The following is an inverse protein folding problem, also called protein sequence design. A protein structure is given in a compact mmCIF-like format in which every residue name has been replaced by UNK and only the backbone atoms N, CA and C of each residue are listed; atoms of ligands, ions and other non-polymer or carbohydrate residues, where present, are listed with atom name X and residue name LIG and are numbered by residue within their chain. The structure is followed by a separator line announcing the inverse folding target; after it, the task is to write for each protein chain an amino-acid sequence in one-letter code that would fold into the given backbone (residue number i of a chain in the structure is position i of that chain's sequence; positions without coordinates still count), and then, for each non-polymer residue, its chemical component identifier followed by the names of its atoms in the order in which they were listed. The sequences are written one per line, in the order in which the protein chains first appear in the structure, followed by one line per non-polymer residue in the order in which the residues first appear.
data_IF_274171177225
#
_entry.id   IF_274171177225
#
_cell.length_a   1.000
_cell.length_b   1.000
_cell.length_c   1.000
_cell.angle_alpha   90.00
_cell.angle_beta   90.00
_cell.angle_gamma   90.00
#
_symmetry.space_group_name_H-M   'P 1'
#
loop_
_entity.id
_entity.type
_entity.pdbx_description
1 polymer ?
#
# COMPACT_ATOMS: atom_id res chain seq x y z
N UNK A 1 4.13 -22.04 0.46
CA UNK A 1 4.76 -21.58 1.36
C UNK A 1 2.64 -21.56 1.73
N UNK A 2 2.51 -22.05 3.84
CA UNK A 2 1.57 -21.68 4.29
C UNK A 2 1.39 -19.74 4.37
N UNK A 3 0.35 -19.96 4.41
CA UNK A 3 -0.31 -18.75 4.53
C UNK A 3 -0.60 -18.30 6.05
N UNK A 4 0.29 -17.50 6.62
CA UNK A 4 -0.34 -17.56 8.28
C UNK A 4 -1.62 -16.29 8.48
N UNK A 5 -2.59 -17.24 9.41
CA UNK A 5 -3.53 -16.17 9.04
C UNK A 5 -3.03 -14.61 9.82
N UNK A 6 -3.15 -13.57 9.29
CA UNK A 6 -2.57 -12.20 9.58
C UNK A 6 -3.45 -11.75 11.18
N UNK A 7 -4.24 -12.52 11.68
CA UNK A 7 -5.11 -11.69 12.94
C UNK A 7 -4.07 -11.11 14.30
N UNK A 8 -2.88 -11.24 13.94
CA UNK A 8 -1.89 -10.29 14.86
C UNK A 8 -0.95 -9.62 14.18
N UNK A 9 -1.05 -8.46 14.64
CA UNK A 9 0.18 -7.61 14.16
C UNK A 9 1.83 -7.98 14.60
N UNK A 10 2.75 -7.36 13.73
CA UNK A 10 3.83 -7.69 14.41
C UNK A 10 4.08 -7.18 16.09
N UNK A 11 3.84 -5.94 15.88
CA UNK A 11 3.58 -5.21 17.68
C UNK A 11 3.43 -6.16 18.12
N UNK A 12 2.44 -7.10 18.14
CA UNK A 12 2.02 -8.07 19.10
C UNK A 12 2.74 -9.40 19.74
N UNK A 13 3.82 -9.59 18.48
CA UNK A 13 4.80 -10.67 18.43
C UNK A 13 5.45 -10.12 18.93
N UNK A 14 6.25 -8.53 19.21
CA UNK A 14 7.20 -8.04 20.22
C UNK A 14 6.98 -8.25 21.67
N UNK A 15 5.67 -8.05 22.05
CA UNK A 15 4.91 -7.59 23.26
C UNK A 15 5.29 -9.12 23.73
N UNK A 16 4.70 -9.91 22.72
CA UNK A 16 4.49 -11.41 23.51
C UNK A 16 6.62 -11.58 23.75
N UNK A 17 7.08 -11.77 23.11
CA UNK A 17 8.98 -11.81 22.88
C UNK A 17 9.12 -10.82 24.35
N UNK A 18 8.85 -9.81 24.67
CA UNK A 18 9.13 -9.22 25.38
C UNK A 18 8.71 -9.52 26.99
N UNK A 19 7.47 -9.91 27.32
CA UNK A 19 6.51 -10.53 27.91
C UNK A 19 7.82 -11.77 28.34
N UNK A 20 8.16 -12.74 27.91
CA UNK A 20 8.41 -14.05 27.47
C UNK A 20 9.78 -14.00 28.42
N UNK A 21 10.76 -12.80 27.63
CA UNK A 21 12.04 -12.72 28.04
C UNK A 21 11.63 -12.26 29.65
N UNK A 22 10.84 -11.16 30.22
CA UNK A 22 10.79 -10.62 31.38
C UNK A 22 10.57 -12.02 32.06
N UNK A 23 9.75 -13.07 31.82
CA UNK A 23 8.99 -14.00 32.47
C UNK A 23 10.11 -14.98 33.07
N UNK A 24 11.54 -15.48 32.03
CA UNK A 24 12.40 -16.04 32.00
C UNK A 24 13.41 -15.59 32.38
N UNK A 25 13.69 -14.34 32.77
CA UNK A 25 14.71 -13.42 33.38
C UNK A 25 14.75 -13.57 34.71
N UNK A 26 13.68 -13.86 35.48
CA UNK A 26 13.68 -14.14 37.40
C UNK A 26 14.09 -15.52 37.55
N UNK A 27 14.34 -16.43 36.48
CA UNK A 27 14.83 -17.66 37.05
C UNK A 27 16.87 -18.15 36.38
N UNK A 28 17.74 -18.45 37.28
CA UNK A 28 18.43 -18.89 36.38
C UNK A 28 18.47 -20.17 35.56
N UNK A 29 17.95 -21.03 35.88
CA UNK A 29 17.98 -22.71 35.06
C UNK A 29 16.75 -22.26 33.60
N UNK A 30 16.10 -21.50 33.70
CA UNK A 30 15.52 -20.34 32.34
C UNK A 30 16.38 -19.37 31.25
N UNK A 31 17.61 -19.10 31.93
CA UNK A 31 18.68 -18.71 31.32
C UNK A 31 18.71 -18.69 29.49
N UNK A 32 18.87 -20.43 29.32
CA UNK A 32 19.27 -20.16 28.10
C UNK A 32 18.51 -20.35 27.42
N UNK A 33 16.87 -20.45 27.93
CA UNK A 33 16.16 -20.37 27.00
C UNK A 33 15.42 -18.41 26.78
N UNK A 34 15.61 -17.83 27.54
CA UNK A 34 16.29 -16.16 27.88
C UNK A 34 17.23 -16.02 26.17
N UNK A 35 18.40 -17.05 26.47
CA UNK A 35 19.15 -16.28 25.23
C UNK A 35 18.38 -16.79 23.69
N UNK A 36 18.14 -17.96 23.67
CA UNK A 36 16.98 -18.35 22.27
C UNK A 36 15.87 -17.74 21.94
N UNK A 37 15.37 -16.38 23.03
CA UNK A 37 14.47 -15.10 22.54
C UNK A 37 15.15 -14.02 21.44
N UNK A 38 16.38 -14.23 22.67
CA UNK A 38 17.01 -12.25 22.54
C UNK A 38 17.44 -12.03 20.72
N UNK A 39 17.86 -13.28 20.00
CA UNK A 39 17.99 -13.03 18.78
C UNK A 39 16.70 -12.17 17.67
N UNK A 40 15.35 -12.57 18.23
CA UNK A 40 14.28 -12.58 17.64
C UNK A 40 13.92 -10.81 17.66
N UNK A 41 13.80 -10.34 18.68
CA UNK A 41 13.67 -9.03 19.13
C UNK A 41 14.28 -8.10 18.39
N UNK A 42 15.18 -7.52 17.92
CA UNK A 42 15.83 -7.11 16.75
C UNK A 42 15.01 -7.19 15.91
N UNK A 43 14.96 -8.00 15.22
CA UNK A 43 14.45 -8.80 13.68
C UNK A 43 13.06 -8.07 13.69
N UNK A 44 12.45 -8.44 14.97
CA UNK A 44 11.13 -7.78 14.99
C UNK A 44 10.89 -6.21 14.86
N UNK A 45 11.72 -5.56 16.25
CA UNK A 45 12.24 -4.25 15.45
C UNK A 45 12.06 -3.55 14.08
N UNK A 46 13.10 -4.44 13.42
CA UNK A 46 13.51 -3.68 12.20
C UNK A 46 12.44 -3.89 11.08
N UNK A 47 11.33 -5.04 11.26
CA UNK A 47 10.20 -4.87 10.89
C UNK A 47 9.08 -4.47 11.04
N UNK A 48 9.11 -3.55 12.22
CA UNK A 48 8.13 -2.78 12.90
C UNK A 48 8.76 -1.29 12.23
N UNK A 49 9.98 -0.78 12.04
CA UNK A 49 10.20 0.02 11.71
C UNK A 49 9.68 0.63 10.13
N UNK A 50 10.57 -0.35 9.32
CA UNK A 50 9.76 -0.97 8.14
C UNK A 50 8.37 -0.29 7.54
N UNK A 51 7.36 -1.09 8.40
CA UNK A 51 6.42 -0.72 8.30
C UNK A 51 5.91 0.59 8.76
N UNK A 52 6.36 1.18 9.61
CA UNK A 52 5.80 2.31 10.13
C UNK A 52 6.45 3.03 8.59
N UNK A 53 7.54 3.59 8.26
CA UNK A 53 8.22 3.91 6.90
C UNK A 53 7.21 3.51 5.73
N UNK A 54 6.94 2.53 5.79
CA UNK A 54 6.06 2.27 4.40
C UNK A 54 4.69 2.55 4.87
N UNK A 55 4.12 2.65 5.66
CA UNK A 55 2.46 3.16 6.00
C UNK A 55 2.50 5.22 5.93
N UNK A 56 3.56 5.92 6.15
CA UNK A 56 3.85 7.09 5.59
C UNK A 56 4.38 7.15 4.05
N UNK A 57 4.89 6.07 3.54
CA UNK A 57 4.91 6.64 2.17
C UNK A 57 3.96 6.13 1.12
N UNK A 58 2.86 5.00 1.50
CA UNK A 58 1.41 5.00 0.74
C UNK A 58 0.95 5.78 0.79
N UNK A 59 0.43 6.67 2.60
CA UNK A 59 -0.59 7.04 2.51
C UNK A 59 -0.08 8.59 1.46
N UNK A 60 0.87 8.73 1.65
CA UNK A 60 1.49 10.19 1.31
C UNK A 60 1.35 9.59 -0.84
N UNK A 61 1.86 8.64 -0.96
CA UNK A 61 1.74 8.15 -2.80
C UNK A 61 0.26 8.21 -3.02
N UNK A 62 -0.70 7.58 -2.16
CA UNK A 62 -2.07 7.78 -2.42
C UNK A 62 -2.82 9.19 -2.53
N UNK A 63 -1.84 9.80 -1.35
CA UNK A 63 -2.79 11.55 -1.56
C UNK A 63 -2.56 12.04 -2.61
N UNK A 64 -0.86 12.17 -3.11
CA UNK A 64 -0.72 12.37 -4.61
C UNK A 64 -0.98 12.08 -5.50
N UNK A 65 -1.32 10.53 -5.87
CA UNK A 65 -2.29 10.06 -7.05
C UNK A 65 -3.73 10.86 -6.84
N UNK A 66 -4.20 10.86 -5.79
CA UNK A 66 -5.76 11.74 -5.22
C UNK A 66 -5.62 13.12 -6.02
N UNK A 67 -4.97 13.89 -5.63
CA UNK A 67 -4.80 15.07 -6.27
C UNK A 67 -4.33 15.83 -7.76
N UNK A 68 -3.64 14.42 -8.16
CA UNK A 68 -2.93 14.20 -9.74
C UNK A 68 -4.72 14.29 -10.44
N UNK A 69 -5.30 13.11 -10.01
CA UNK A 69 -6.56 12.36 -10.80
C UNK A 69 -7.87 13.74 -10.53
N UNK A 70 -8.11 14.31 -9.32
CA UNK A 70 -8.57 15.76 -9.10
C UNK A 70 -7.75 16.90 -10.31
N UNK A 71 -7.05 17.26 -10.30
CA UNK A 71 -6.65 18.27 -10.93
C UNK A 71 -6.59 18.04 -12.68
N UNK A 72 -6.69 16.38 -13.04
CA UNK A 72 -6.73 16.09 -14.15
C UNK A 72 -8.57 15.98 -14.78
N UNK A 73 -9.20 15.89 -13.69
CA UNK A 73 -10.49 16.12 -13.87
C UNK A 73 -11.20 17.49 -14.01
N UNK A 74 -10.92 17.89 -13.31
CA UNK A 74 -10.39 19.87 -13.47
C UNK A 74 -10.50 20.21 -14.44
N UNK A 75 -9.32 19.91 -15.03
CA UNK A 75 -8.99 20.54 -16.67
C UNK A 75 -9.66 19.87 -17.22
N UNK A 76 -10.02 18.71 -17.59
CA UNK A 76 -11.14 17.98 -18.27
C UNK A 76 -12.20 18.50 -18.42
N UNK A 77 -13.33 18.76 -17.16
CA UNK A 77 -14.62 19.63 -17.09
C UNK A 77 -13.89 21.40 -17.73
N UNK A 78 -12.76 22.04 -17.39
CA UNK A 78 -12.66 23.37 -18.02
C UNK A 78 -12.36 23.14 -19.78
N UNK A 79 -12.11 22.55 -20.13
CA UNK A 79 -12.40 21.72 -21.33
C UNK A 79 -13.62 21.73 -22.01
N UNK A 80 -14.05 21.31 -21.50
CA UNK A 80 -15.96 20.79 -22.17
C UNK A 80 -16.24 22.04 -21.91
N UNK A 81 -16.14 22.80 -20.76
CA UNK A 81 -16.75 24.24 -20.90
C UNK A 81 -16.56 24.96 -21.71
N UNK A 82 -15.46 24.83 -22.42
CA UNK A 82 -14.96 25.82 -24.06
C UNK A 82 -14.91 25.16 -25.08
N UNK A 83 -15.70 23.45 -25.14
CA UNK A 83 -16.27 23.04 -26.01
C UNK A 83 -18.18 23.42 -26.41
N UNK A 84 -18.43 24.15 -25.03
CA UNK A 84 -19.55 24.51 -25.23
C UNK A 84 -19.85 26.12 -25.53
N UNK A 85 -18.79 27.04 -25.57
CA UNK A 85 -18.77 28.24 -26.32
C UNK A 85 -18.56 28.83 -28.05
N UNK A 86 -17.93 27.09 -28.11
CA UNK A 86 -17.45 26.99 -29.42
C UNK A 86 -18.60 27.48 -30.76
N UNK A 87 -18.54 27.61 -31.80
CA UNK A 87 -19.66 27.01 -32.88
C UNK A 87 -19.85 25.58 -33.40
N UNK A 88 -20.06 24.76 -33.03
CA UNK A 88 -20.58 23.44 -32.84
C UNK A 88 -19.67 22.69 -34.56
N UNK A 89 -20.38 23.05 -35.26
CA UNK A 89 -20.12 22.85 -36.57
C UNK A 89 -18.61 22.74 -36.50
N UNK A 90 -18.11 23.22 -36.01
CA UNK A 90 -16.07 23.50 -36.49
C UNK A 90 -15.23 22.46 -35.87
N UNK A 91 -15.65 22.06 -34.55
CA UNK A 91 -14.94 20.74 -33.66
C UNK A 91 -16.29 20.06 -33.22
N UNK A 92 -17.24 19.85 -34.46
CA UNK A 92 -18.38 18.20 -33.65
C UNK A 92 -16.95 17.47 -33.13
N UNK A 93 -16.32 17.00 -33.97
CA UNK A 93 -15.46 15.85 -34.27
C UNK A 93 -14.39 15.27 -33.31
N UNK A 94 -14.02 16.49 -32.59
CA UNK A 94 -13.09 16.53 -31.92
C UNK A 94 -14.16 16.54 -30.40
N UNK A 95 -15.40 17.28 -30.03
CA UNK A 95 -16.05 17.24 -29.25
C UNK A 95 -16.46 15.97 -29.05
N UNK A 96 -17.11 15.18 -29.98
CA UNK A 96 -17.41 13.85 -29.61
C UNK A 96 -16.08 12.57 -29.23
N UNK A 97 -15.09 12.88 -29.67
CA UNK A 97 -13.71 11.98 -29.22
C UNK A 97 -13.64 12.27 -27.83
N UNK A 98 -13.42 13.37 -27.62
CA UNK A 98 -13.37 14.02 -25.64
C UNK A 98 -14.50 13.39 -25.49
N UNK A 99 -16.05 13.61 -25.74
CA UNK A 99 -16.96 13.32 -24.74
C UNK A 99 -16.72 11.59 -24.58
N UNK A 100 -16.23 10.96 -25.55
CA UNK A 100 -16.15 9.27 -26.09
C UNK A 100 -15.35 8.65 -24.87
N UNK A 101 -14.58 9.66 -24.53
CA UNK A 101 -13.37 9.71 -23.40
C UNK A 101 -13.99 10.21 -21.81
N UNK A 102 -15.01 10.55 -21.60
CA UNK A 102 -15.52 11.39 -20.08
C UNK A 102 -15.49 10.13 -19.53
N UNK A 103 -14.95 10.78 -18.04
CA UNK A 103 -15.02 10.05 -16.84
C UNK A 103 -16.62 9.60 -16.83
N UNK A 104 -17.02 8.09 -17.09
CA UNK A 104 -18.34 7.59 -16.23
C UNK A 104 -17.74 6.89 -15.19
N UNK A 105 -18.09 8.03 -13.70
CA UNK A 105 -17.93 7.26 -12.54
C UNK A 105 -16.42 7.78 -11.62
N UNK A 106 -16.80 7.93 -11.03
CA UNK A 106 -16.40 8.86 -10.09
C UNK A 106 -15.48 8.10 -8.90
N UNK A 107 -14.82 6.45 -9.14
CA UNK A 107 -13.58 6.24 -7.46
C UNK A 107 -12.78 4.95 -8.25
N UNK A 108 -12.25 4.91 -7.69
CA UNK A 108 -11.11 3.72 -7.63
C UNK A 108 -10.75 3.17 -8.79
N UNK A 109 -9.89 2.54 -9.19
CA UNK A 109 -8.83 1.70 -10.45
C UNK A 109 -9.29 2.10 -11.36
N UNK A 110 -10.63 2.35 -11.56
CA UNK A 110 -11.47 2.60 -13.04
C UNK A 110 -10.58 3.92 -13.63
N UNK A 111 -10.72 5.43 -12.62
CA UNK A 111 -10.19 6.20 -12.79
C UNK A 111 -8.86 6.40 -13.67
N UNK A 112 -7.72 5.09 -13.10
CA UNK A 112 -6.42 5.40 -13.52
C UNK A 112 -6.51 4.60 -15.48
N UNK A 113 -7.33 4.01 -15.62
CA UNK A 113 -7.98 3.18 -16.66
C UNK A 113 -8.40 4.21 -17.92
N UNK A 114 -9.41 5.16 -17.67
CA UNK A 114 -10.06 6.16 -17.89
C UNK A 114 -8.62 7.20 -18.85
N UNK A 115 -8.30 7.70 -17.55
CA UNK A 115 -6.58 8.46 -17.67
C UNK A 115 -5.77 7.92 -19.15
N UNK A 116 -5.76 6.84 -18.77
CA UNK A 116 -5.24 6.11 -20.21
C UNK A 116 -5.69 5.84 -21.14
N UNK A 117 -7.48 5.65 -21.07
CA UNK A 117 -7.79 5.29 -22.38
C UNK A 117 -8.02 6.64 -22.94
N UNK A 118 -8.39 7.85 -22.32
CA UNK A 118 -8.47 9.03 -23.17
C UNK A 118 -6.89 9.43 -23.12
N UNK A 119 -5.83 9.12 -22.81
CA UNK A 119 -4.45 9.28 -23.59
C UNK A 119 -4.48 9.30 -25.02
N UNK A 120 -4.37 8.26 -25.74
CA UNK A 120 -4.29 8.51 -26.84
C UNK A 120 -5.82 8.89 -28.06
N UNK A 121 -7.14 9.16 -27.34
CA UNK A 121 -7.81 9.98 -27.97
C UNK A 121 -7.07 11.53 -28.28
N UNK A 122 -6.85 11.95 -26.51
CA UNK A 122 -5.97 13.51 -26.93
C UNK A 122 -4.97 13.78 -27.56
N UNK A 123 -4.19 12.65 -27.73
CA UNK A 123 -3.30 12.96 -28.82
C UNK A 123 -3.65 12.82 -30.15
N UNK A 124 -4.41 11.87 -30.49
CA UNK A 124 -4.96 12.19 -31.79
C UNK A 124 -5.82 13.03 -32.66
N UNK A 125 -6.50 13.98 -31.44
CA UNK A 125 -7.20 15.10 -31.72
C UNK A 125 -5.99 16.36 -31.35
N UNK A 126 -5.24 16.19 -30.90
CA UNK A 126 -4.09 17.24 -30.97
C UNK A 126 -3.28 17.27 -32.55
N UNK A 127 -3.15 16.50 -32.99
CA UNK A 127 -2.73 16.67 -34.17
C UNK A 127 -3.73 16.80 -35.22
N UNK A 128 -5.32 17.06 -35.12
CA UNK A 128 -6.07 17.69 -35.62
C UNK A 128 -5.11 19.29 -36.40
N UNK A 129 -5.52 19.74 -37.34
CA UNK A 129 -4.87 21.00 -37.96
C UNK A 129 -6.02 22.35 -37.66
N UNK A 130 -7.51 21.96 -37.35
CA UNK A 130 -8.79 22.66 -37.65
C UNK A 130 -8.54 23.31 -35.93
N UNK A 131 -8.19 22.65 -35.09
CA UNK A 131 -7.86 22.84 -33.76
C UNK A 131 -7.38 24.72 -33.38
N UNK A 132 -8.53 24.97 -32.30
CA UNK A 132 -7.95 26.27 -32.14
C UNK A 132 -6.95 26.20 -31.25
N UNK A 133 -5.81 27.30 -30.79
CA UNK A 133 -4.79 27.15 -29.81
C UNK A 133 -4.87 27.18 -28.91
N UNK A 134 -6.27 27.91 -28.24
CA UNK A 134 -6.58 27.59 -26.41
C UNK A 134 -6.69 26.07 -26.54
N UNK A 135 -7.89 25.95 -27.37
CA UNK A 135 -8.10 23.84 -27.02
C UNK A 135 -6.68 23.36 -27.33
N UNK A 136 -5.89 23.47 -28.25
CA UNK A 136 -4.34 22.85 -28.00
C UNK A 136 -3.67 23.11 -26.92
N UNK A 137 -3.70 24.04 -26.54
CA UNK A 137 -2.95 24.34 -25.30
C UNK A 137 -3.24 23.76 -24.07
N UNK A 138 -4.84 23.52 -23.78
CA UNK A 138 -5.55 23.17 -22.61
C UNK A 138 -5.73 21.24 -22.57
N UNK A 139 -5.42 20.93 -24.06
CA UNK A 139 -5.41 19.21 -24.31
C UNK A 139 -3.83 19.16 -24.00
N UNK A 140 -2.63 19.76 -23.99
CA UNK A 140 -1.55 19.45 -23.91
C UNK A 140 -1.76 19.48 -22.43
N UNK A 141 -2.06 20.36 -21.90
CA UNK A 141 -2.33 20.40 -20.11
C UNK A 141 -2.80 19.27 -19.52
N UNK A 142 -3.80 18.78 -20.27
CA UNK A 142 -4.23 17.56 -19.23
C UNK A 142 -3.38 16.22 -19.99
N UNK A 143 -2.98 16.47 -21.41
CA UNK A 143 -1.67 15.22 -21.67
C UNK A 143 -0.58 15.00 -20.59
N UNK A 144 -0.57 16.04 -20.37
CA UNK A 144 0.50 16.76 -19.26
C UNK A 144 0.15 16.17 -17.61
N UNK A 145 -0.94 16.27 -17.00
CA UNK A 145 -1.17 15.58 -16.28
C UNK A 145 -1.83 14.27 -16.44
N UNK A 146 -2.38 13.91 -17.16
CA UNK A 146 -2.43 12.98 -17.43
C UNK A 146 -0.95 11.44 -17.34
N UNK A 147 0.22 11.55 -17.87
CA UNK A 147 1.08 11.54 -18.20
C UNK A 147 1.65 11.63 -16.30
N UNK A 148 1.00 12.17 -15.43
CA UNK A 148 1.35 12.70 -14.20
C UNK A 148 0.41 11.62 -12.96
N UNK A 149 -0.74 11.41 -13.45
CA UNK A 149 -1.57 10.41 -12.86
C UNK A 149 -1.13 8.89 -13.46
N UNK A 150 -0.72 9.00 -14.35
CA UNK A 150 0.08 7.35 -15.00
C UNK A 150 1.15 7.02 -14.23
N UNK A 151 2.33 7.85 -13.93
CA UNK A 151 3.76 8.09 -13.33
C UNK A 151 3.25 7.39 -11.71
N UNK A 152 2.34 8.32 -11.47
CA UNK A 152 2.04 8.11 -9.56
C UNK A 152 1.14 6.63 -9.51
N UNK A 153 0.39 6.54 -10.42
CA UNK A 153 -0.22 5.59 -10.35
C UNK A 153 0.87 4.13 -10.23
N UNK A 154 1.61 3.88 -11.46
CA UNK A 154 3.07 3.15 -11.53
C UNK A 154 3.17 3.03 -10.24
N UNK A 155 4.32 4.18 -9.65
CA UNK A 155 4.84 4.23 -8.18
C UNK A 155 4.32 3.81 -7.26
N UNK A 156 3.03 3.71 -6.90
CA UNK A 156 1.83 3.49 -6.15
C UNK A 156 1.71 1.61 -6.05
N UNK A 157 1.68 1.50 -7.40
CA UNK A 157 1.80 -0.13 -7.48
C UNK A 157 3.12 -0.39 -7.15
N UNK A 158 4.17 -0.08 -7.50
CA UNK A 158 5.11 -0.69 -7.04
C UNK A 158 5.35 -0.71 -5.24
N UNK A 159 5.00 0.66 -4.87
CA UNK A 159 5.11 0.56 -3.36
C UNK A 159 4.26 -0.86 -2.69
N UNK A 160 3.16 -0.87 -3.45
CA UNK A 160 2.19 -2.10 -3.10
C UNK A 160 2.55 -3.74 -3.14
N UNK A 161 3.37 -3.46 -4.41
CA UNK A 161 4.41 -4.79 -4.30
C UNK A 161 5.43 -4.76 -3.32
N UNK A 162 6.08 -4.03 -2.79
CA UNK A 162 7.06 -4.05 -1.71
C UNK A 162 6.41 -4.16 -0.74
N UNK A 163 5.13 -4.03 -0.54
CA UNK A 163 4.57 -4.27 0.91
C UNK A 163 3.77 -5.97 1.07
N UNK A 164 3.36 -6.05 -0.58
CA UNK A 164 3.64 -7.72 -0.30
C UNK A 164 4.85 -8.35 0.22
N UNK A 165 5.59 -8.33 -0.49
CA UNK A 165 7.02 -8.81 0.02
C UNK A 165 7.35 -8.43 1.39
N UNK A 166 7.44 -7.87 2.15
CA UNK A 166 7.16 -7.27 3.77
C UNK A 166 6.26 -8.03 4.20
N UNK A 167 5.07 -8.52 3.91
CA UNK A 167 4.38 -9.10 4.66
C UNK A 167 4.78 -10.70 4.37
N UNK A 168 5.17 -11.06 3.57
CA UNK A 168 6.06 -12.39 3.42
C UNK A 168 6.73 -12.50 4.09
N UNK A 169 8.24 -11.60 4.45
CA UNK A 169 9.12 -11.39 5.91
C UNK A 169 8.14 -11.30 6.77
N UNK A 170 7.75 -10.88 7.40
CA UNK A 170 6.58 -10.85 8.50
C UNK A 170 5.92 -12.30 8.72
N UNK A 171 4.82 -12.86 7.80
CA UNK A 171 4.53 -13.97 8.38
C UNK A 171 5.48 -15.24 8.03
N UNK A 172 7.13 -15.21 7.71
CA UNK A 172 8.00 -15.89 8.11
C UNK A 172 8.71 -16.15 9.52
N UNK A 173 8.87 -14.41 9.88
CA UNK A 173 9.30 -13.99 11.31
C UNK A 173 8.41 -14.36 12.28
N UNK A 174 7.20 -14.13 12.07
CA UNK A 174 5.70 -14.99 13.09
C UNK A 174 5.76 -16.24 13.07
N UNK A 175 6.11 -16.83 12.33
CA UNK A 175 6.31 -18.52 11.99
C UNK A 175 7.30 -19.28 12.74
N UNK A 176 8.62 -18.38 12.61
CA UNK A 176 10.05 -18.74 13.24
C UNK A 176 9.84 -18.06 15.17
N UNK A 177 9.39 -17.47 15.28
CA UNK A 177 8.71 -16.98 16.86
C UNK A 177 8.25 -18.07 17.35
N UNK A 178 6.72 -18.26 16.61
CA UNK A 178 5.69 -19.39 16.95
C UNK A 178 6.17 -20.29 17.62
N UNK A 179 7.61 -20.75 16.75
CA UNK A 179 7.82 -22.67 16.74
C UNK A 179 8.70 -22.21 18.18
N UNK A 180 9.10 -21.03 17.78
CA UNK A 180 10.33 -20.75 19.21
C UNK A 180 9.05 -20.93 20.88
N UNK A 181 8.68 -20.19 20.85
CA UNK A 181 7.51 -20.17 21.71
C UNK A 181 7.12 -21.62 22.33
N UNK A 182 6.80 -22.23 20.59
CA UNK A 182 6.09 -23.72 21.36
C UNK A 182 7.39 -24.64 21.78
N UNK A 183 8.90 -24.64 21.78
CA UNK A 183 9.78 -24.90 21.82
C UNK A 183 10.04 -25.01 23.37
N UNK A 184 9.95 -23.63 23.87
CA UNK A 184 10.58 -22.77 24.95
C UNK A 184 9.76 -23.53 25.63
N UNK A 185 7.80 -23.48 25.60
CA UNK A 185 7.16 -24.31 26.60
C UNK A 185 7.12 -25.26 26.81
N UNK A 186 7.63 -26.48 25.63
CA UNK A 186 8.02 -27.60 25.46
C UNK A 186 9.02 -27.74 27.15
N UNK A 187 10.10 -27.15 26.92
CA UNK A 187 11.23 -27.23 27.70
C UNK A 187 10.79 -27.10 29.48
N UNK A 188 9.93 -25.76 29.09
CA UNK A 188 9.37 -25.41 30.59
C UNK A 188 8.33 -26.71 31.09
N UNK A 189 8.06 -27.11 30.56
CA UNK A 189 7.07 -27.86 30.73
C UNK A 189 7.62 -29.48 31.38
N UNK A 190 8.88 -29.42 30.73
CA UNK A 190 9.72 -30.54 31.11
C UNK A 190 10.69 -29.85 32.81
N UNK A 191 11.33 -28.94 32.59
CA UNK A 191 11.81 -28.06 33.88
C UNK A 191 10.57 -28.47 35.20
N UNK A 192 9.37 -27.71 34.92
CA UNK A 192 8.92 -27.70 36.03
C UNK A 192 7.26 -27.84 35.93
N UNK A 193 6.92 -29.34 35.55
CA UNK A 193 6.26 -30.28 35.90
C UNK A 193 4.77 -30.01 36.24
N UNK A 194 5.15 -29.43 37.86
CA UNK A 194 4.11 -29.32 39.14
C UNK A 194 3.69 -27.91 38.86
N UNK A 195 4.29 -26.61 37.83
CA UNK A 195 3.91 -25.42 37.74
C UNK A 195 3.08 -25.00 36.56
N UNK A 196 2.93 -26.16 36.11
CA UNK A 196 1.92 -25.82 34.68
C UNK A 196 0.88 -24.99 34.92
N UNK A 197 -0.14 -24.86 36.16
CA UNK A 197 -1.33 -24.06 36.06
C UNK A 197 -0.81 -22.51 36.13
N UNK A 198 0.47 -22.56 36.35
CA UNK A 198 0.93 -21.05 36.76
C UNK A 198 1.58 -20.66 35.09
N UNK A 199 2.50 -21.81 34.81
CA UNK A 199 3.08 -21.29 33.42
C UNK A 199 2.10 -20.82 32.75
N UNK A 200 0.68 -21.55 32.34
CA UNK A 200 0.35 -21.47 31.18
C UNK A 200 -0.79 -19.66 31.15
N UNK A 201 -1.23 -19.74 32.29
CA UNK A 201 -1.72 -18.45 32.88
C UNK A 201 -0.63 -16.87 32.08
N UNK A 202 0.69 -17.27 31.99
CA UNK A 202 1.91 -16.28 31.87
C UNK A 202 1.99 -16.78 30.38
N UNK A 203 1.93 -17.20 29.65
CA UNK A 203 2.52 -17.15 27.97
C UNK A 203 0.96 -17.30 27.09
N UNK A 204 -0.05 -17.15 27.38
CA UNK A 204 -1.58 -17.42 26.61
C UNK A 204 -2.59 -16.34 27.41
N UNK A 205 -2.50 -15.25 26.97
CA UNK A 205 -3.97 -14.77 26.87
C UNK A 205 -3.92 -13.81 25.46
#
# INVERSE_FOLDING_TARGET
MAKVPRKRSINAYRSALLYARASLEFNQETKPLTETILPMIPKVNALIDMENEWSDSVVSAKGKLLAARQEWKLQFNQLLKEFNTFDYAEIVDVQEAVLGVYPRGNRGADYVNQVQFAQPVFQQVLTGEKLPANIKGKLKQILKVSDNVIKLATSLDALLLKKDGMLEKQDSLKLEINRTLDQIDKKLHKMFPYEQRYLGAFFFK
#
